data_IF_624635958471
#
_entry.id   IF_624635958471
#
_cell.length_a   1.000
_cell.length_b   1.000
_cell.length_c   1.000
_cell.angle_alpha   90.00
_cell.angle_beta   90.00
_cell.angle_gamma   90.00
#
_symmetry.space_group_name_H-M   'P 1'
#
loop_
_entity.id
_entity.type
_entity.pdbx_description
1 polymer ?
#
# COMPACT_ATOMS: atom_id res chain seq x y z
N UNK A 1 -28.99 34.10 25.69
CA UNK A 1 -27.47 33.55 25.96
C UNK A 1 -27.62 31.97 26.12
N UNK A 2 -27.83 31.42 27.18
CA UNK A 2 -27.60 30.05 27.51
C UNK A 2 -27.95 28.99 26.64
N UNK A 3 -29.17 29.28 26.04
CA UNK A 3 -29.34 27.99 25.35
C UNK A 3 -28.59 27.95 23.75
N UNK A 4 -28.76 29.11 23.05
CA UNK A 4 -27.67 29.19 22.09
C UNK A 4 -25.96 28.81 22.47
N UNK A 5 -25.70 28.98 23.07
CA UNK A 5 -24.37 28.23 23.38
C UNK A 5 -24.34 26.57 23.39
N UNK A 6 -25.57 26.31 24.16
CA UNK A 6 -25.46 24.76 24.08
C UNK A 6 -25.58 24.06 22.80
N UNK A 7 -26.50 24.52 21.36
CA UNK A 7 -26.66 24.43 20.55
C UNK A 7 -25.44 24.08 19.71
N UNK A 8 -24.37 25.48 19.91
CA UNK A 8 -23.77 25.34 19.59
C UNK A 8 -22.70 24.19 19.84
N UNK A 9 -22.60 24.45 21.19
CA UNK A 9 -21.84 23.13 21.41
C UNK A 9 -22.09 21.75 21.01
N UNK A 10 -23.74 21.35 20.92
CA UNK A 10 -24.18 20.24 20.58
C UNK A 10 -23.78 20.14 19.00
N UNK A 11 -23.96 20.94 17.88
CA UNK A 11 -23.16 21.36 16.59
C UNK A 11 -22.00 20.69 16.19
N UNK A 12 -21.15 21.28 17.55
CA UNK A 12 -19.24 21.19 17.10
C UNK A 12 -19.06 19.91 17.64
N UNK A 13 -20.08 19.14 18.71
CA UNK A 13 -19.70 17.33 18.64
C UNK A 13 -19.93 16.79 17.62
N UNK A 14 -21.57 17.00 17.63
CA UNK A 14 -21.79 16.30 16.18
C UNK A 14 -20.58 16.33 15.14
N UNK A 15 -20.00 17.60 14.81
CA UNK A 15 -19.42 18.01 13.45
C UNK A 15 -18.26 17.13 13.72
N UNK A 16 -17.39 17.02 14.91
CA UNK A 16 -16.52 16.21 15.40
C UNK A 16 -16.67 14.83 15.36
N UNK A 17 -18.21 14.28 15.49
CA UNK A 17 -18.11 12.83 15.72
C UNK A 17 -18.46 12.32 13.73
N UNK A 18 -19.00 12.93 13.35
CA UNK A 18 -18.58 12.80 11.19
C UNK A 18 -17.21 12.84 10.91
N UNK A 19 -16.49 14.00 10.99
CA UNK A 19 -15.17 13.68 10.94
C UNK A 19 -14.36 12.74 11.64
N UNK A 20 -14.64 12.52 12.84
CA UNK A 20 -14.10 11.27 13.54
C UNK A 20 -13.94 10.08 13.05
N UNK A 21 -15.32 9.78 11.97
CA UNK A 21 -15.84 8.55 11.16
C UNK A 21 -15.43 8.34 9.42
N UNK A 22 -15.12 9.90 9.34
CA UNK A 22 -14.47 9.52 7.96
C UNK A 22 -12.56 10.26 7.96
N UNK A 23 -12.05 9.00 8.92
CA UNK A 23 -10.98 8.54 8.48
C UNK A 23 -10.80 7.70 7.38
N UNK A 24 -10.32 7.96 6.26
CA UNK A 24 -10.71 6.86 5.06
C UNK A 24 -9.46 6.20 5.97
N UNK A 25 -10.21 4.85 5.91
CA UNK A 25 -9.58 3.70 6.16
C UNK A 25 -8.52 3.25 4.93
N UNK A 26 -7.25 3.91 4.75
CA UNK A 26 -6.45 4.21 3.41
C UNK A 26 -7.58 4.94 1.97
N UNK A 27 -6.48 6.47 1.94
CA UNK A 27 -7.16 6.57 0.60
C UNK A 27 -6.73 6.09 -0.66
N UNK A 28 -7.86 5.22 -1.11
CA UNK A 28 -7.72 4.57 -2.18
C UNK A 28 -7.11 5.22 -3.79
N UNK A 29 -6.40 4.82 -3.99
CA UNK A 29 -5.89 5.08 -4.89
C UNK A 29 -4.60 5.86 -5.38
N UNK A 30 -3.07 5.82 -5.58
CA UNK A 30 -2.39 6.23 -6.58
C UNK A 30 -2.07 5.42 -7.69
N UNK A 31 -1.06 4.54 -7.40
CA UNK A 31 -0.38 3.82 -8.08
C UNK A 31 -0.64 2.26 -8.39
N UNK A 32 -1.01 1.18 -9.87
CA UNK A 32 -1.59 0.08 -9.77
C UNK A 32 -0.56 -0.69 -9.80
N UNK A 33 -0.38 -2.16 -9.08
CA UNK A 33 0.66 -3.37 -8.65
C UNK A 33 0.44 -4.35 -9.17
N UNK A 34 1.55 -5.02 -9.71
CA UNK A 34 1.65 -6.45 -9.73
C UNK A 34 2.60 -7.29 -8.71
N UNK A 35 1.98 -8.29 -8.58
CA UNK A 35 2.50 -9.44 -7.50
C UNK A 35 2.95 -10.47 -8.69
N UNK A 36 4.22 -11.09 -8.24
CA UNK A 36 4.84 -12.00 -8.43
C UNK A 36 5.11 -12.73 -7.04
N UNK A 37 5.10 -14.00 -7.49
CA UNK A 37 5.27 -15.25 -6.58
C UNK A 37 5.95 -16.41 -6.85
N UNK A 38 7.06 -16.95 -5.71
CA UNK A 38 7.18 -18.27 -6.59
C UNK A 38 6.70 -19.26 -5.59
N UNK A 39 6.93 -20.65 -5.89
CA UNK A 39 6.78 -21.82 -5.46
C UNK A 39 7.41 -21.79 -3.81
N UNK A 40 8.03 -20.98 -3.10
CA UNK A 40 8.10 -20.61 -2.13
C UNK A 40 7.17 -19.50 -1.28
N UNK A 41 6.33 -19.29 -1.59
CA UNK A 41 5.98 -18.29 -0.84
C UNK A 41 6.25 -16.61 -1.03
N UNK A 42 7.64 -16.57 -1.83
CA UNK A 42 8.41 -15.39 -1.95
C UNK A 42 7.64 -14.52 -2.59
N UNK A 43 7.56 -12.88 -1.99
CA UNK A 43 6.92 -12.14 -3.38
C UNK A 43 7.84 -11.16 -3.48
N UNK A 44 7.30 -10.56 -5.03
CA UNK A 44 7.90 -9.03 -5.87
C UNK A 44 6.83 -8.44 -5.73
N UNK A 45 6.38 -6.93 -5.22
CA UNK A 45 5.63 -6.32 -5.80
C UNK A 45 6.56 -5.32 -6.09
N UNK A 46 5.63 -5.26 -7.44
CA UNK A 46 6.45 -4.07 -8.22
C UNK A 46 5.10 -3.10 -8.61
N UNK A 47 5.65 -1.92 -8.70
CA UNK A 47 4.77 -0.51 -8.86
C UNK A 47 5.90 1.06 -9.62
N UNK A 48 4.67 1.88 -9.96
CA UNK A 48 3.69 1.58 -10.99
C UNK A 48 3.63 0.12 -12.03
N UNK A 49 2.99 -0.52 -12.32
CA UNK A 49 2.51 -1.28 -13.31
C UNK A 49 2.84 -1.48 -14.64
N UNK A 50 2.27 -0.14 -15.07
CA UNK A 50 2.32 0.32 -15.79
C UNK A 50 3.88 1.35 -16.57
N UNK A 51 4.65 1.18 -15.77
CA UNK A 51 6.28 1.16 -15.86
C UNK A 51 6.63 0.23 -15.81
N UNK A 52 6.52 -1.00 -15.69
CA UNK A 52 7.30 -2.27 -15.85
C UNK A 52 7.32 -2.79 -16.99
N UNK A 53 8.76 -2.65 -17.54
CA UNK A 53 9.30 -2.60 -18.72
C UNK A 53 9.94 -4.33 -18.99
N UNK A 54 9.79 -4.58 -20.25
CA UNK A 54 9.98 -5.83 -20.80
C UNK A 54 11.12 -6.64 -19.93
N UNK A 55 12.28 -6.01 -19.83
CA UNK A 55 13.42 -6.67 -19.19
C UNK A 55 13.33 -6.97 -17.97
N UNK A 56 12.63 -5.98 -17.29
CA UNK A 56 12.60 -6.30 -15.54
C UNK A 56 11.07 -7.59 -15.44
N UNK A 57 10.15 -7.00 -15.94
CA UNK A 57 9.19 -8.16 -16.41
C UNK A 57 10.19 -9.73 -16.56
N UNK A 58 10.69 -9.59 -17.85
CA UNK A 58 11.09 -11.47 -18.03
C UNK A 58 12.19 -11.63 -16.94
N UNK A 59 13.20 -10.79 -16.61
CA UNK A 59 14.34 -10.80 -15.40
C UNK A 59 13.81 -11.58 -13.52
N UNK A 60 12.18 -10.95 -13.57
CA UNK A 60 11.30 -11.66 -12.61
C UNK A 60 11.40 -13.19 -12.45
N UNK A 61 10.33 -13.33 -14.25
CA UNK A 61 10.21 -14.66 -14.51
C UNK A 61 10.98 -15.32 -15.02
N UNK A 62 11.81 -15.34 -15.55
CA UNK A 62 13.21 -15.96 -15.57
C UNK A 62 13.87 -16.81 -13.78
N UNK A 63 13.40 -15.99 -12.72
CA UNK A 63 14.32 -15.80 -11.71
C UNK A 63 13.03 -16.87 -11.14
N UNK A 64 12.09 -17.38 -11.85
CA UNK A 64 11.13 -18.39 -10.74
C UNK A 64 9.73 -17.66 -10.51
N UNK A 65 9.75 -16.46 -10.77
CA UNK A 65 8.27 -15.70 -10.05
C UNK A 65 7.29 -15.73 -10.92
N UNK A 66 6.09 -16.05 -10.83
CA UNK A 66 4.68 -15.72 -11.72
C UNK A 66 4.25 -14.62 -11.18
N UNK A 67 3.44 -13.94 -12.27
CA UNK A 67 2.70 -12.84 -12.04
C UNK A 67 1.47 -13.51 -11.70
N UNK A 68 0.66 -13.35 -10.04
CA UNK A 68 -0.23 -13.74 -9.23
C UNK A 68 -1.40 -12.94 -9.30
N UNK A 69 -1.06 -11.60 -8.99
CA UNK A 69 -2.43 -10.35 -8.65
C UNK A 69 -1.87 -9.15 -9.16
N UNK A 70 -2.70 -8.59 -9.56
CA UNK A 70 -2.62 -7.04 -9.62
C UNK A 70 -4.06 -6.10 -9.16
N UNK A 71 -3.58 -5.10 -8.69
CA UNK A 71 -4.62 -4.38 -8.17
C UNK A 71 -3.88 -2.45 -7.75
N UNK A 72 -4.83 -1.70 -7.14
CA UNK A 72 -4.90 -0.48 -6.77
C UNK A 72 -3.84 -0.85 -5.26
N UNK A 73 -2.08 -0.08 -5.23
CA UNK A 73 -1.75 -0.02 -4.02
C UNK A 73 -2.55 0.94 -2.44
N UNK A 74 -1.81 0.79 -1.76
CA UNK A 74 -2.45 1.93 -0.39
C UNK A 74 -1.19 2.01 0.10
N UNK A 75 -1.20 3.23 0.37
CA UNK A 75 0.00 3.96 1.54
C UNK A 75 -0.38 3.11 3.02
N UNK A 76 0.81 2.78 3.45
CA UNK A 76 0.60 2.34 4.23
C UNK A 76 2.11 3.10 5.08
N UNK A 77 1.63 3.10 6.76
CA UNK A 77 2.85 4.00 7.22
C UNK A 77 3.42 3.27 8.49
N UNK A 78 4.52 3.33 8.45
CA UNK A 78 5.33 3.11 10.29
C UNK A 78 5.30 3.25 10.80
N UNK A 79 5.74 3.56 12.73
CA UNK A 79 5.16 3.68 13.91
C UNK A 79 4.95 5.23 14.15
N UNK A 80 4.12 5.96 14.62
CA UNK A 80 3.77 7.03 14.72
C UNK A 80 3.72 7.68 13.45
N UNK A 81 3.09 7.47 11.99
CA UNK A 81 3.00 7.53 11.00
C UNK A 81 4.07 7.97 10.13
N UNK A 82 5.32 7.47 10.98
CA UNK A 82 6.56 8.03 9.77
C UNK A 82 6.82 7.40 8.98
N UNK A 83 7.64 7.27 7.47
CA UNK A 83 7.67 6.93 6.38
C UNK A 83 6.46 5.91 5.69
N UNK A 84 6.11 6.62 4.76
CA UNK A 84 5.04 6.17 4.12
C UNK A 84 6.05 5.53 2.67
N UNK A 85 5.60 4.25 2.32
CA UNK A 85 5.68 3.50 1.31
C UNK A 85 4.28 2.45 0.92
N UNK A 86 4.01 2.63 -0.80
CA UNK A 86 2.65 1.99 -1.23
C UNK A 86 3.24 0.41 -1.20
N UNK A 87 2.00 -0.66 -0.85
CA UNK A 87 2.19 -1.80 -0.89
C UNK A 87 0.69 -2.27 -1.51
N UNK A 88 0.67 -3.81 -1.42
CA UNK A 88 -0.21 -4.27 -1.87
C UNK A 88 -1.25 -4.28 -0.19
N UNK A 89 -2.88 -4.17 -0.68
CA UNK A 89 -3.91 -4.27 0.45
C UNK A 89 -3.51 -5.12 1.58
N UNK A 90 -3.76 -5.44 2.75
CA UNK A 90 -3.25 -6.67 3.59
C UNK A 90 -4.11 -7.54 3.32
N UNK A 91 -5.45 -7.80 2.86
CA UNK A 91 -6.00 -8.64 2.48
C UNK A 91 -5.29 -9.51 1.47
N UNK A 92 -4.59 -8.99 0.35
CA UNK A 92 -3.72 -9.40 -0.64
C UNK A 92 -2.79 -10.12 -0.02
N UNK A 93 -2.19 -9.57 0.68
CA UNK A 93 -0.53 -10.21 1.48
C UNK A 93 -1.40 -11.36 2.29
N UNK A 94 -2.25 -11.22 2.99
CA UNK A 94 -2.76 -12.43 3.53
C UNK A 94 -3.04 -13.38 2.82
N UNK A 95 -4.02 -13.50 1.94
CA UNK A 95 -4.63 -14.03 0.92
C UNK A 95 -2.94 -15.34 0.00
N UNK A 96 -1.95 -14.49 -0.13
CA UNK A 96 -0.62 -15.09 -0.71
C UNK A 96 0.15 -15.41 0.46
N UNK A 97 -0.18 -15.16 1.45
CA UNK A 97 0.66 -15.84 2.66
C UNK A 97 2.05 -15.30 3.07
N UNK A 98 2.54 -13.72 2.14
CA UNK A 98 3.08 -13.01 2.58
C UNK A 98 3.75 -12.51 3.55
N UNK A 99 4.36 -13.09 4.66
CA UNK A 99 5.11 -12.59 5.65
C UNK A 99 6.05 -11.31 5.39
N UNK A 100 7.20 -11.57 3.97
CA UNK A 100 8.25 -10.95 3.84
C UNK A 100 8.35 -10.87 2.20
N UNK A 101 8.91 -9.79 2.05
CA UNK A 101 8.15 -9.62 0.28
C UNK A 101 9.68 -8.33 -0.19
N UNK A 102 10.08 -7.94 -1.54
CA UNK A 102 10.70 -7.20 -2.13
C UNK A 102 9.74 -6.47 -2.88
N UNK A 103 9.99 -4.78 -2.93
CA UNK A 103 9.20 -4.10 -3.36
C UNK A 103 10.26 -2.78 -3.96
N UNK A 104 9.84 -3.11 -5.23
CA UNK A 104 10.30 -2.33 -6.32
C UNK A 104 9.46 -1.41 -6.71
N UNK A 105 10.03 -0.24 -7.03
CA UNK A 105 9.36 1.10 -6.83
C UNK A 105 10.27 1.47 -8.53
N UNK A 106 9.31 1.61 -9.70
CA UNK A 106 10.12 1.73 -11.16
C UNK A 106 9.88 3.17 -11.10
N UNK A 107 10.62 3.87 -11.48
CA UNK A 107 10.65 5.61 -11.85
C UNK A 107 11.27 5.98 -13.17
N UNK A 108 11.27 7.10 -13.18
CA UNK A 108 11.45 7.28 -14.78
C UNK A 108 12.81 6.78 -15.21
N UNK A 109 13.33 6.59 -16.47
CA UNK A 109 14.36 6.16 -17.09
C UNK A 109 14.55 4.60 -16.29
N UNK A 110 13.69 4.12 -16.04
CA UNK A 110 13.80 2.46 -15.80
C UNK A 110 14.78 2.17 -14.57
N UNK A 111 14.90 3.51 -13.62
CA UNK A 111 15.88 3.38 -12.11
C UNK A 111 15.07 2.44 -11.33
N UNK A 112 15.04 1.67 -10.53
CA UNK A 112 13.99 1.47 -9.51
C UNK A 112 15.07 1.58 -8.30
N UNK A 113 13.89 1.96 -7.20
CA UNK A 113 14.21 1.65 -5.56
C UNK A 113 13.43 0.55 -5.27
N UNK A 114 14.47 -0.19 -4.46
CA UNK A 114 14.18 -1.15 -4.01
C UNK A 114 14.12 -1.01 -2.26
N UNK A 115 12.75 -1.46 -2.26
CA UNK A 115 12.61 -1.52 -0.50
C UNK A 115 12.41 -3.34 -0.09
N UNK A 116 12.74 -3.67 1.33
CA UNK A 116 12.34 -5.08 1.32
C UNK A 116 11.18 -4.47 2.75
N UNK A 117 9.95 -5.55 2.51
CA UNK A 117 9.16 -5.58 3.86
C UNK A 117 9.54 -6.78 4.63
N UNK A 118 10.00 -6.61 5.59
CA UNK A 118 10.23 -7.38 7.07
C UNK A 118 9.65 -6.91 8.09
N UNK A 119 8.40 -7.55 8.66
CA UNK A 119 7.76 -7.59 9.79
C UNK A 119 8.42 -7.18 10.83
N UNK A 120 9.36 -8.24 11.24
CA UNK A 120 10.59 -7.87 12.48
C UNK A 120 11.55 -6.25 12.08
N UNK A 121 11.35 -5.88 10.84
CA UNK A 121 11.90 -4.37 10.90
C UNK A 121 11.23 -3.39 10.82
N UNK A 122 9.81 -3.07 10.90
CA UNK A 122 8.83 -2.22 11.02
C UNK A 122 8.59 -2.13 10.24
#
# INVERSE_FOLDING_TARGET
MRGIKKLIIALFTIGLLIVGFLRPDSAIAEYKYQLYQNHENFGILVFPAENIFAELDEFIQKSGFNSVESGHSVMRFGPNNENQTYMMPESVQRKHSMDRFIILQVLAQKNILIGIFDPEWG
#
